data_IF_126638315412
#
_entry.id   IF_126638315412
#
_cell.length_a   1.000
_cell.length_b   1.000
_cell.length_c   1.000
_cell.angle_alpha   90.00
_cell.angle_beta   90.00
_cell.angle_gamma   90.00
#
_symmetry.space_group_name_H-M   'P 1'
#
loop_
_entity.id
_entity.type
_entity.pdbx_description
1 polymer ?
#
# COMPACT_ATOMS: atom_id res chain seq x y z
N UNK A 1 10.10 0.41 43.51
CA UNK A 1 9.79 2.14 44.00
C UNK A 1 9.68 2.27 42.42
N UNK A 2 8.23 2.85 42.04
CA UNK A 2 7.71 4.11 40.86
C UNK A 2 8.28 5.01 41.31
N UNK A 3 8.75 5.88 40.31
CA UNK A 3 8.74 7.00 41.09
C UNK A 3 7.78 7.75 39.67
N UNK A 4 6.55 8.01 39.96
CA UNK A 4 5.86 9.01 39.29
C UNK A 4 5.72 11.02 39.00
N UNK A 5 5.88 11.48 38.36
CA UNK A 5 6.15 13.37 38.10
C UNK A 5 5.07 13.35 37.03
N UNK A 6 4.16 14.98 36.65
CA UNK A 6 4.22 15.34 35.53
C UNK A 6 5.18 16.02 34.91
N UNK A 7 5.35 15.58 33.28
CA UNK A 7 6.05 16.22 32.60
C UNK A 7 5.71 16.88 31.57
N UNK A 8 6.05 18.65 30.88
CA UNK A 8 6.04 19.36 30.25
C UNK A 8 6.61 18.74 28.72
N UNK A 9 5.98 18.50 27.75
CA UNK A 9 6.77 17.70 26.49
C UNK A 9 5.92 18.36 25.15
N UNK A 10 6.73 18.70 24.73
CA UNK A 10 5.43 18.57 23.03
C UNK A 10 5.01 17.63 22.85
N UNK A 11 3.59 17.56 22.39
CA UNK A 11 2.72 16.07 21.86
C UNK A 11 1.77 16.74 20.73
N UNK A 12 2.17 15.29 19.82
CA UNK A 12 1.04 15.64 18.60
C UNK A 12 -0.17 16.34 19.10
N UNK A 13 -0.73 17.05 18.59
CA UNK A 13 -2.53 17.24 18.01
C UNK A 13 -3.00 17.24 16.91
N UNK A 14 -3.77 16.89 16.55
CA UNK A 14 -4.58 16.71 15.57
C UNK A 14 -4.90 18.58 14.69
N UNK A 15 -4.62 18.78 13.71
CA UNK A 15 -4.52 20.52 13.26
C UNK A 15 -5.79 20.67 12.75
N UNK A 16 -6.74 19.64 12.93
CA UNK A 16 -8.36 20.69 12.65
C UNK A 16 -9.05 20.28 14.11
N UNK A 17 -8.98 19.38 14.73
CA UNK A 17 -10.11 19.71 16.00
C UNK A 17 -9.23 20.21 17.24
N UNK A 18 -8.34 19.43 17.20
CA UNK A 18 -6.59 20.45 17.81
C UNK A 18 -7.11 19.22 19.38
N UNK A 19 -7.30 17.90 19.13
CA UNK A 19 -7.24 17.20 20.77
C UNK A 19 -5.71 15.95 19.98
N UNK A 20 -5.16 15.78 21.46
CA UNK A 20 -4.16 14.65 21.06
C UNK A 20 -4.02 13.57 20.37
N UNK A 21 -3.46 13.16 19.48
CA UNK A 21 -3.02 11.98 19.08
C UNK A 21 -2.42 10.93 19.40
N UNK A 22 -2.90 9.37 18.97
CA UNK A 22 -2.51 8.34 19.93
C UNK A 22 -1.41 7.56 18.44
N UNK A 23 -0.24 6.62 18.58
CA UNK A 23 0.05 5.53 17.75
C UNK A 23 -0.95 4.71 17.89
N UNK A 24 -1.37 4.25 16.34
CA UNK A 24 -2.45 2.94 16.74
C UNK A 24 -1.68 2.14 15.41
N UNK A 25 -1.39 0.52 15.61
CA UNK A 25 -1.05 -0.72 14.88
C UNK A 25 -2.56 -0.69 13.69
N UNK A 26 -2.19 -0.92 12.71
CA UNK A 26 -3.56 -1.32 11.66
C UNK A 26 -2.53 -2.18 10.71
N UNK A 27 -3.90 -3.06 10.02
CA UNK A 27 -3.26 -3.98 8.61
C UNK A 27 -2.88 -2.96 7.18
N UNK A 28 -1.81 -3.01 6.65
CA UNK A 28 -1.79 -2.43 5.76
C UNK A 28 -0.94 -3.58 4.76
N UNK A 29 -0.94 -3.13 3.80
CA UNK A 29 -0.01 -4.04 2.28
C UNK A 29 1.36 -3.55 1.96
N UNK A 30 2.54 -4.23 2.03
CA UNK A 30 3.45 -3.87 1.76
C UNK A 30 4.07 -4.43 0.63
N UNK A 31 5.33 -3.78 -0.29
CA UNK A 31 6.13 -4.02 -1.14
C UNK A 31 7.08 -4.59 -0.68
N UNK A 32 7.48 -5.60 -0.46
CA UNK A 32 9.16 -6.04 0.06
C UNK A 32 10.00 -5.69 -0.72
N UNK A 33 10.73 -4.81 0.03
CA UNK A 33 11.99 -4.24 -0.98
C UNK A 33 13.03 -5.11 -0.87
N UNK A 34 13.36 -5.75 0.05
CA UNK A 34 14.46 -6.92 0.10
C UNK A 34 14.53 -7.47 -1.02
N UNK A 35 13.56 -8.19 -1.36
CA UNK A 35 13.26 -9.29 -3.16
C UNK A 35 13.95 -8.11 -3.70
N UNK A 36 14.10 -6.80 -3.84
CA UNK A 36 14.64 -6.58 -5.37
C UNK A 36 15.90 -4.68 -4.80
N UNK A 37 16.32 -5.20 -3.50
CA UNK A 37 17.10 -4.13 -3.10
C UNK A 37 18.62 -3.69 -3.76
N UNK A 38 18.74 -5.08 -3.98
CA UNK A 38 20.51 -5.06 -4.49
C UNK A 38 20.44 -5.32 -6.34
N UNK A 39 19.21 -4.79 -7.15
CA UNK A 39 18.79 -5.14 -8.21
C UNK A 39 18.41 -3.65 -8.61
N UNK A 40 17.38 -2.87 -7.78
CA UNK A 40 17.64 -1.38 -7.68
C UNK A 40 19.36 -0.41 -7.69
N UNK A 41 19.76 -1.28 -6.35
CA UNK A 41 21.26 -0.50 -6.19
C UNK A 41 21.87 -0.33 -7.71
N UNK A 42 22.05 -1.64 -8.54
CA UNK A 42 22.93 -2.30 -9.24
C UNK A 42 22.23 -1.39 -10.87
N UNK A 43 20.81 -0.93 -10.69
CA UNK A 43 20.37 -0.19 -11.79
C UNK A 43 20.84 1.23 -11.26
N UNK A 44 20.52 2.01 -10.23
CA UNK A 44 21.54 3.18 -10.08
C UNK A 44 22.70 3.58 -10.03
N UNK A 45 23.71 2.42 -10.14
CA UNK A 45 24.92 2.14 -11.26
C UNK A 45 24.97 2.66 -12.49
N UNK A 46 24.14 2.71 -13.13
CA UNK A 46 23.49 2.64 -14.82
C UNK A 46 23.27 3.80 -14.99
N UNK A 47 23.18 4.91 -14.01
CA UNK A 47 22.28 6.00 -14.16
C UNK A 47 23.55 7.09 -14.65
N UNK A 48 23.53 7.95 -15.12
CA UNK A 48 24.08 9.26 -15.15
C UNK A 48 22.98 10.16 -14.34
N UNK A 49 24.61 10.44 -13.02
CA UNK A 49 23.89 11.26 -12.05
C UNK A 49 24.86 13.23 -12.38
N UNK A 50 23.94 13.88 -12.26
CA UNK A 50 24.24 15.03 -12.00
C UNK A 50 23.42 16.04 -11.44
N UNK A 51 24.50 15.95 -10.01
CA UNK A 51 25.91 15.73 -10.39
C UNK A 51 26.30 14.87 -9.54
N UNK A 52 27.54 14.33 -9.97
CA UNK A 52 27.96 12.87 -9.94
C UNK A 52 27.76 12.18 -7.94
N UNK A 53 28.15 13.10 -7.55
CA UNK A 53 27.63 12.37 -5.41
C UNK A 53 26.42 12.54 -5.83
N UNK A 54 25.50 12.51 -6.71
CA UNK A 54 23.78 12.64 -6.00
C UNK A 54 23.86 10.93 -5.70
N UNK A 55 24.48 10.15 -6.18
CA UNK A 55 24.53 8.56 -6.78
C UNK A 55 24.65 7.92 -5.01
N UNK A 56 25.17 8.69 -4.36
CA UNK A 56 25.82 8.42 -2.71
C UNK A 56 24.83 8.56 -1.99
N UNK A 57 24.01 9.71 -2.30
CA UNK A 57 22.72 9.48 -1.78
C UNK A 57 21.49 8.59 -1.72
N UNK A 58 21.31 8.62 -3.06
CA UNK A 58 19.86 7.34 -3.49
C UNK A 58 20.46 5.65 -3.07
N UNK A 59 21.90 5.86 -3.50
CA UNK A 59 21.80 4.49 -3.04
C UNK A 59 21.99 4.31 -1.33
N UNK A 60 22.58 5.00 -0.74
CA UNK A 60 22.22 5.08 0.90
C UNK A 60 20.88 4.96 1.28
N UNK A 61 19.72 5.67 0.36
CA UNK A 61 18.17 5.65 0.82
C UNK A 61 18.01 4.19 0.36
N UNK A 62 18.18 3.75 -0.81
CA UNK A 62 17.88 2.47 -1.19
C UNK A 62 18.36 1.68 -0.01
N UNK A 63 19.88 1.40 0.42
CA UNK A 63 20.34 0.27 1.16
C UNK A 63 19.79 0.11 2.72
N UNK A 64 19.01 1.65 3.19
CA UNK A 64 18.95 1.71 4.46
C UNK A 64 16.81 1.60 4.34
N UNK A 65 16.64 0.77 3.14
CA UNK A 65 15.09 0.87 2.89
C UNK A 65 14.31 -0.17 3.40
N UNK A 66 13.34 -0.40 4.28
CA UNK A 66 12.70 -1.25 5.00
C UNK A 66 11.06 -1.38 3.74
N UNK A 67 10.56 -2.43 3.88
CA UNK A 67 9.82 -2.66 3.20
C UNK A 67 8.65 -1.47 2.80
N UNK A 68 8.10 -1.22 1.42
CA UNK A 68 7.41 -0.44 1.06
C UNK A 68 6.08 -0.33 1.46
N UNK A 69 5.20 0.36 2.78
CA UNK A 69 4.09 0.42 2.77
C UNK A 69 3.04 1.67 1.12
N UNK A 70 2.40 0.77 0.59
CA UNK A 70 1.54 0.95 -0.51
C UNK A 70 0.07 1.26 -0.23
N UNK A 71 -0.52 0.55 0.42
CA UNK A 71 -2.10 1.30 1.29
C UNK A 71 -1.47 2.39 1.65
N UNK A 72 -2.86 3.41 0.87
CA UNK A 72 -3.53 4.59 1.63
C UNK A 72 -4.88 4.75 1.85
N UNK A 73 -5.67 4.66 3.41
CA UNK A 73 -6.58 4.98 3.41
C UNK A 73 -7.54 6.56 2.49
N UNK A 74 -7.71 6.40 1.70
CA UNK A 74 -7.98 7.47 0.75
C UNK A 74 -8.88 6.64 -0.51
N UNK A 75 -9.87 7.95 -1.22
CA UNK A 75 -10.29 7.31 -2.18
C UNK A 75 -10.00 7.83 -3.81
N UNK A 76 -9.17 8.81 -3.12
CA UNK A 76 -8.48 9.31 -4.90
C UNK A 76 -7.11 8.61 -5.25
N UNK A 77 -7.17 8.11 -6.08
CA UNK A 77 -6.14 6.76 -6.51
C UNK A 77 -6.22 5.48 -7.25
N UNK A 78 -5.65 4.83 -7.58
CA UNK A 78 -5.45 3.25 -7.91
C UNK A 78 -5.92 2.48 -7.13
N UNK A 79 -6.80 1.74 -6.99
CA UNK A 79 -7.57 0.72 -5.64
C UNK A 79 -6.43 -0.34 -6.26
N UNK A 80 -6.19 -1.20 -4.94
CA UNK A 80 -5.47 -2.06 -4.66
C UNK A 80 -6.21 -3.24 -4.80
N UNK A 81 -5.94 -4.32 -5.76
CA UNK A 81 -6.89 -5.12 -6.67
C UNK A 81 -6.80 -6.35 -6.05
N UNK A 82 -7.63 -6.12 -4.46
CA UNK A 82 -7.39 -7.66 -3.32
C UNK A 82 -9.32 -7.49 -2.99
N UNK A 83 -9.90 -8.56 -3.18
CA UNK A 83 -10.89 -8.82 -2.80
C UNK A 83 -10.78 -9.43 -1.07
N UNK A 84 -11.65 -9.62 -0.64
CA UNK A 84 -11.92 -10.36 1.02
C UNK A 84 -12.75 -10.83 1.27
N UNK A 85 -12.32 -12.62 1.74
CA UNK A 85 -13.81 -13.47 1.56
C UNK A 85 -14.39 -12.94 3.26
N UNK A 86 -15.57 -12.84 3.41
CA UNK A 86 -16.60 -12.25 4.29
C UNK A 86 -16.38 -12.69 5.50
N UNK A 87 -16.29 -14.34 5.51
CA UNK A 87 -16.11 -14.99 7.08
C UNK A 87 -14.45 -15.16 7.37
N UNK A 88 -13.76 -15.78 6.49
CA UNK A 88 -12.66 -15.94 6.88
C UNK A 88 -10.96 -15.20 6.87
N UNK A 89 -11.86 -13.70 6.10
CA UNK A 89 -10.87 -12.68 5.78
C UNK A 89 -9.97 -12.81 5.11
N UNK A 90 -9.78 -13.99 4.27
CA UNK A 90 -8.87 -14.33 3.74
C UNK A 90 -8.76 -13.25 2.76
N UNK A 91 -7.53 -12.54 1.87
CA UNK A 91 -7.48 -12.33 0.99
C UNK A 91 -7.61 -13.08 -0.16
N UNK A 92 -8.52 -12.39 -1.23
CA UNK A 92 -8.51 -13.31 -3.11
C UNK A 92 -7.20 -12.22 -3.44
N UNK A 93 -6.03 -12.68 -3.69
CA UNK A 93 -4.89 -12.49 -4.55
C UNK A 93 -4.77 -13.24 -5.23
N UNK A 94 -4.90 -13.68 -6.39
CA UNK A 94 -4.56 -14.50 -7.81
C UNK A 94 -4.13 -13.29 -8.67
N UNK A 95 -3.76 -14.04 -9.71
CA UNK A 95 -3.24 -13.83 -10.78
C UNK A 95 -4.12 -13.57 -11.98
N UNK A 96 -4.91 -14.46 -11.82
CA UNK A 96 -6.20 -14.78 -12.99
C UNK A 96 -7.40 -13.10 -12.24
N UNK A 97 -7.72 -12.77 -11.25
CA UNK A 97 -7.93 -11.86 -10.52
C UNK A 97 -7.62 -10.37 -11.03
N UNK A 98 -6.19 -9.98 -10.60
CA UNK A 98 -5.08 -9.38 -10.71
C UNK A 98 -5.38 -8.68 -12.47
N UNK A 99 -5.07 -10.07 -12.93
CA UNK A 99 -5.18 -9.73 -14.58
C UNK A 99 -6.71 -9.36 -14.97
N UNK A 100 -7.71 -9.92 -14.88
CA UNK A 100 -9.39 -9.93 -15.09
C UNK A 100 -9.08 -7.89 -14.81
N UNK A 101 -8.89 -7.40 -13.21
CA UNK A 101 -9.34 -6.24 -13.18
C UNK A 101 -8.23 -5.49 -13.89
N UNK A 102 -7.23 -5.69 -14.04
CA UNK A 102 -5.70 -4.33 -14.81
C UNK A 102 -7.10 -4.65 -16.40
N UNK A 103 -7.60 -5.32 -16.81
CA UNK A 103 -8.24 -5.19 -18.34
C UNK A 103 -9.21 -4.47 -17.96
N UNK A 104 -10.16 -4.26 -17.28
CA UNK A 104 -11.42 -3.52 -16.86
C UNK A 104 -11.14 -2.08 -16.86
N UNK A 105 -9.57 -2.17 -15.96
CA UNK A 105 -9.48 -0.57 -15.56
C UNK A 105 -8.46 -0.19 -16.98
N UNK A 106 -7.57 -0.83 -17.77
CA UNK A 106 -7.45 -0.42 -19.10
C UNK A 106 -8.27 0.15 -20.19
N UNK A 107 -10.06 -0.39 -19.87
CA UNK A 107 -10.74 -0.56 -20.69
C UNK A 107 -11.60 1.02 -20.37
N UNK A 108 -11.90 1.27 -19.00
CA UNK A 108 -12.80 1.82 -18.35
C UNK A 108 -12.37 2.84 -17.27
N UNK A 109 -11.03 2.88 -17.16
CA UNK A 109 -10.45 3.35 -15.77
C UNK A 109 -10.23 3.45 -14.39
N UNK A 110 -9.69 3.67 -14.07
CA UNK A 110 -9.82 3.49 -12.50
C UNK A 110 -11.08 3.44 -11.52
N UNK A 111 -11.87 4.43 -11.78
CA UNK A 111 -12.85 4.84 -11.13
C UNK A 111 -13.99 3.69 -11.72
N UNK A 112 -14.10 2.52 -12.67
CA UNK A 112 -14.88 1.24 -12.36
C UNK A 112 -14.48 0.84 -11.48
N UNK A 113 -13.68 0.39 -10.30
CA UNK A 113 -13.59 0.15 -8.98
C UNK A 113 -14.66 0.43 -7.99
N UNK A 114 -15.59 1.97 -8.18
CA UNK A 114 -16.12 2.42 -7.72
C UNK A 114 -17.47 1.95 -7.96
N UNK A 115 -17.79 2.01 -9.19
CA UNK A 115 -19.36 1.89 -10.09
C UNK A 115 -19.53 0.45 -10.30
N UNK A 116 -18.41 -0.59 -10.10
CA UNK A 116 -19.21 -1.89 -10.83
C UNK A 116 -18.96 -2.76 -9.16
N UNK A 117 -19.78 -3.80 -9.57
CA UNK A 117 -20.43 -4.66 -8.74
C UNK A 117 -19.38 -5.70 -8.34
N UNK A 118 -19.08 -6.70 -7.28
CA UNK A 118 -17.57 -7.15 -6.69
C UNK A 118 -18.02 -8.34 -7.95
N UNK A 119 -19.12 -9.18 -8.07
CA UNK A 119 -19.67 -9.72 -9.89
C UNK A 119 -18.89 -9.40 -10.91
N UNK A 120 -18.95 -8.38 -10.69
CA UNK A 120 -18.38 -7.55 -12.88
C UNK A 120 -16.88 -7.59 -12.12
N UNK A 121 -16.12 -6.70 -11.45
CA UNK A 121 -14.88 -7.06 -10.69
C UNK A 121 -14.33 -8.36 -10.86
N UNK A 122 -14.81 -9.58 -10.84
CA UNK A 122 -14.26 -10.75 -10.53
C UNK A 122 -14.44 -11.42 -11.62
N UNK A 123 -13.52 -12.47 -11.63
CA UNK A 123 -13.35 -13.28 -13.26
C UNK A 123 -14.69 -14.07 -13.14
N UNK A 124 -15.33 -14.53 -14.32
CA UNK A 124 -16.15 -15.01 -14.52
C UNK A 124 -16.70 -16.84 -13.30
N UNK A 125 -15.45 -17.76 -13.12
CA UNK A 125 -15.29 -18.83 -12.50
C UNK A 125 -15.20 -17.71 -11.00
N UNK A 126 -15.43 -16.69 -10.70
CA UNK A 126 -16.19 -16.69 -9.45
C UNK A 126 -17.11 -16.00 -9.08
N UNK A 127 -18.23 -15.88 -10.17
CA UNK A 127 -19.46 -15.08 -9.79
C UNK A 127 -20.64 -16.02 -9.17
N UNK A 128 -20.56 -17.60 -9.26
CA UNK A 128 -21.32 -17.89 -8.19
C UNK A 128 -20.96 -17.18 -7.27
N UNK A 129 -19.46 -17.07 -6.47
CA UNK A 129 -18.90 -17.12 -4.94
C UNK A 129 -19.13 -15.28 -4.83
N UNK A 130 -19.09 -14.77 -5.87
CA UNK A 130 -19.10 -13.25 -5.91
C UNK A 130 -19.80 -12.63 -4.33
N UNK A 131 -20.63 -13.28 -4.01
CA UNK A 131 -21.37 -12.91 -2.71
C UNK A 131 -20.47 -13.30 -1.29
N UNK A 132 -19.39 -13.81 -1.81
CA UNK A 132 -19.08 -14.27 -0.39
C UNK A 132 -17.28 -13.29 -0.50
N UNK A 133 -17.55 -12.46 -1.16
CA UNK A 133 -16.18 -11.45 -0.86
C UNK A 133 -16.90 -10.07 -1.25
N UNK A 134 -15.97 -9.28 -0.81
CA UNK A 134 -16.01 -7.88 -0.63
C UNK A 134 -15.07 -7.10 -0.99
#
# INVERSE_FOLDING_TARGET
MILMEPYKHKYPYDWRDKKPTIIRETEQWFASVEGFREAAIDAVKGVNWVPPQAVNRISAMISSRYDWCITRKRTWGVPIPVFYHLASKKPLLKEETINHIRSIISQKGSDAWWHMTVEDLLPDNYHDKASEYK
#
